data_IF_717391284959
#
_entry.id   IF_717391284959
#
_cell.length_a   1.000
_cell.length_b   1.000
_cell.length_c   1.000
_cell.angle_alpha   90.00
_cell.angle_beta   90.00
_cell.angle_gamma   90.00
#
_symmetry.space_group_name_H-M   'P 1'
#
loop_
_entity.id
_entity.type
_entity.pdbx_description
1 polymer ?
#
# COMPACT_ATOMS: atom_id res chain seq x y z
N UNK A 1 38.32 -0.69 -39.49
CA UNK A 1 36.68 -0.66 -39.59
C UNK A 1 36.25 -0.29 -40.70
N UNK A 2 35.91 -1.12 -41.26
CA UNK A 2 35.51 -0.92 -43.11
C UNK A 2 33.99 -0.18 -43.21
N UNK A 3 34.01 1.04 -43.59
CA UNK A 3 32.67 2.13 -44.13
C UNK A 3 31.28 1.56 -44.94
N UNK A 4 31.57 0.29 -45.20
CA UNK A 4 30.09 -0.56 -45.63
C UNK A 4 29.52 -0.85 -44.51
N UNK A 5 30.27 -1.86 -43.46
CA UNK A 5 29.13 -2.37 -41.67
C UNK A 5 28.51 -0.88 -41.22
N UNK A 6 29.00 0.00 -41.34
CA UNK A 6 28.40 0.91 -40.63
C UNK A 6 27.30 1.48 -41.23
N UNK A 7 27.38 1.37 -42.85
CA UNK A 7 25.81 1.89 -43.14
C UNK A 7 24.89 0.92 -43.36
N UNK A 8 25.07 -0.44 -43.15
CA UNK A 8 24.73 -1.78 -42.99
C UNK A 8 23.90 -1.58 -41.53
N UNK A 9 24.81 -1.05 -40.52
CA UNK A 9 24.20 -1.14 -39.15
C UNK A 9 23.49 -0.32 -39.08
N UNK A 10 23.59 1.48 -39.48
CA UNK A 10 22.50 2.37 -39.44
C UNK A 10 20.95 1.76 -39.98
N UNK A 11 21.19 1.11 -40.80
CA UNK A 11 19.74 1.19 -42.00
C UNK A 11 19.17 -0.41 -41.06
N UNK A 12 19.51 -1.10 -40.76
CA UNK A 12 19.09 -2.17 -39.82
C UNK A 12 18.24 -1.53 -38.33
N UNK A 13 19.58 -0.73 -37.49
CA UNK A 13 18.17 -0.04 -36.70
C UNK A 13 17.36 0.70 -37.17
N UNK A 14 17.32 1.46 -37.98
CA UNK A 14 16.39 2.46 -38.36
C UNK A 14 15.15 1.84 -38.50
N UNK A 15 14.97 0.49 -39.57
CA UNK A 15 14.09 0.09 -39.83
C UNK A 15 13.71 -0.56 -38.77
N UNK A 16 14.52 -1.00 -37.31
CA UNK A 16 13.73 -1.37 -36.24
C UNK A 16 13.15 -0.70 -36.09
N UNK A 17 13.33 0.51 -35.38
CA UNK A 17 12.93 1.60 -34.90
C UNK A 17 11.55 2.18 -35.98
N UNK A 18 11.40 1.66 -36.76
CA UNK A 18 10.30 2.25 -37.86
C UNK A 18 9.14 1.28 -37.54
N UNK A 19 9.29 0.00 -37.33
CA UNK A 19 8.02 -1.36 -36.65
C UNK A 19 7.93 -1.10 -35.51
N UNK A 20 8.64 -0.35 -34.13
CA UNK A 20 7.89 -0.40 -33.23
C UNK A 20 7.00 0.98 -32.74
N UNK A 21 6.65 1.83 -34.27
CA UNK A 21 5.99 2.89 -33.88
C UNK A 21 4.32 2.56 -34.03
N UNK A 22 3.85 1.44 -35.01
CA UNK A 22 2.46 1.00 -35.17
C UNK A 22 1.93 0.60 -34.19
N UNK A 23 1.78 0.40 -32.77
CA UNK A 23 1.00 -0.40 -32.49
C UNK A 23 0.33 0.86 -31.35
N UNK A 24 0.82 2.37 -30.85
CA UNK A 24 0.34 3.17 -30.38
C UNK A 24 -1.32 3.71 -30.41
N UNK A 25 -1.87 3.79 -31.68
CA UNK A 25 -3.45 4.20 -32.09
C UNK A 25 -4.76 3.27 -31.64
N UNK A 26 -4.60 2.11 -31.04
CA UNK A 26 -5.89 1.52 -30.89
C UNK A 26 -6.36 1.31 -29.57
N UNK A 27 -5.48 1.72 -28.55
CA UNK A 27 -6.01 1.46 -27.07
C UNK A 27 -6.83 2.46 -25.91
N UNK A 28 -7.58 3.17 -26.92
CA UNK A 28 -8.36 4.19 -25.82
C UNK A 28 -9.55 4.32 -26.56
N UNK A 29 -10.13 3.52 -26.84
CA UNK A 29 -11.64 2.89 -27.20
C UNK A 29 -11.88 2.05 -26.50
N UNK A 30 -10.87 1.49 -25.76
CA UNK A 30 -11.66 0.15 -24.80
C UNK A 30 -11.11 0.73 -23.02
N UNK A 31 -10.35 1.49 -22.72
CA UNK A 31 -10.55 1.69 -21.51
C UNK A 31 -11.65 2.38 -21.45
N UNK A 32 -12.37 3.61 -22.19
CA UNK A 32 -13.43 4.01 -21.85
C UNK A 32 -14.83 3.61 -21.48
N UNK A 33 -14.73 2.50 -21.97
CA UNK A 33 -15.97 1.62 -22.16
C UNK A 33 -16.19 0.74 -20.82
N UNK A 34 -14.99 0.55 -20.49
CA UNK A 34 -14.07 -0.41 -18.80
C UNK A 34 -14.65 0.26 -17.56
N UNK A 35 -14.66 1.59 -17.62
CA UNK A 35 -14.38 2.34 -16.59
C UNK A 35 -16.12 2.64 -16.37
N UNK A 36 -16.99 2.91 -17.08
CA UNK A 36 -18.77 3.11 -17.25
C UNK A 36 -19.29 2.32 -16.51
N UNK A 37 -18.97 0.96 -16.49
CA UNK A 37 -19.48 -0.25 -15.43
C UNK A 37 -19.01 -0.55 -14.15
N UNK A 38 -17.91 0.22 -13.52
CA UNK A 38 -17.40 -0.06 -12.28
C UNK A 38 -18.25 1.06 -11.32
N UNK A 39 -19.03 1.94 -11.28
CA UNK A 39 -19.22 3.25 -11.24
C UNK A 39 -20.47 3.47 -10.35
N UNK A 40 -21.49 2.03 -11.14
CA UNK A 40 -23.13 2.15 -10.70
C UNK A 40 -23.22 2.06 -9.14
N UNK A 41 -23.48 2.70 -8.60
CA UNK A 41 -23.52 2.25 -6.90
C UNK A 41 -24.88 1.42 -6.90
N UNK A 42 -24.61 0.01 -6.58
CA UNK A 42 -25.64 -1.12 -6.49
C UNK A 42 -26.20 -0.72 -4.70
N UNK A 43 -27.19 0.31 -4.65
CA UNK A 43 -27.82 0.03 -3.07
C UNK A 43 -27.48 -1.43 -2.52
N UNK A 44 -26.51 -0.72 -1.03
CA UNK A 44 -26.59 -2.05 -0.33
C UNK A 44 -27.49 -2.55 0.50
N UNK A 45 -28.40 -3.43 -0.16
CA UNK A 45 -29.18 -3.28 1.54
C UNK A 45 -29.04 -4.40 2.47
N UNK A 46 -28.23 -3.13 3.73
CA UNK A 46 -27.96 -4.32 4.59
C UNK A 46 -29.46 -4.35 5.01
N UNK A 47 -29.77 -6.13 5.67
CA UNK A 47 -30.55 -6.62 6.45
C UNK A 47 -30.68 -5.70 7.99
N UNK A 48 -31.52 -4.88 7.99
CA UNK A 48 -31.54 -4.46 9.28
C UNK A 48 -32.10 -5.18 10.40
N UNK A 49 -30.96 -6.10 11.34
CA UNK A 49 -30.75 -6.62 12.31
C UNK A 49 -31.70 -5.81 13.23
N UNK A 50 -33.07 -6.03 13.55
CA UNK A 50 -33.67 -5.50 15.29
C UNK A 50 -32.81 -6.45 15.85
N UNK A 51 -31.73 -5.54 16.95
CA UNK A 51 -31.25 -6.04 18.27
C UNK A 51 -32.07 -5.64 19.04
N UNK A 52 -32.68 -7.38 19.42
CA UNK A 52 -33.61 -7.67 20.50
C UNK A 52 -33.13 -6.57 21.51
N UNK A 53 -33.23 -5.49 22.50
CA UNK A 53 -32.59 -5.59 23.77
C UNK A 53 -32.33 -6.66 24.64
N UNK A 54 -31.73 -6.78 24.83
CA UNK A 54 -31.16 -7.67 25.35
C UNK A 54 -31.12 -7.08 27.08
N UNK A 55 -32.26 -6.78 27.79
CA UNK A 55 -32.15 -6.05 29.67
C UNK A 55 -31.05 -7.19 30.22
N UNK A 56 -29.93 -7.38 30.01
CA UNK A 56 -29.15 -8.24 31.28
C UNK A 56 -28.07 -7.05 32.10
N UNK A 57 -28.31 -6.78 33.19
CA UNK A 57 -27.64 -6.05 34.09
C UNK A 57 -26.13 -6.48 33.80
N UNK A 58 -25.43 -4.92 33.32
CA UNK A 58 -23.92 -5.79 33.16
C UNK A 58 -23.04 -5.40 34.25
N UNK A 59 -22.43 -6.56 34.79
CA UNK A 59 -21.56 -6.72 36.19
C UNK A 59 -20.33 -5.70 35.52
N UNK A 60 -20.43 -4.21 36.81
CA UNK A 60 -19.81 -2.80 37.08
C UNK A 60 -18.21 -3.68 37.30
N UNK A 61 -17.50 -3.45 35.76
CA UNK A 61 -16.10 -3.67 36.33
C UNK A 61 -15.53 -2.33 36.34
N UNK A 62 -14.82 -1.67 37.80
CA UNK A 62 -14.67 -0.64 37.54
C UNK A 62 -13.25 -0.42 36.83
N UNK A 63 -13.23 0.60 35.35
CA UNK A 63 -11.77 0.79 34.76
C UNK A 63 -10.82 1.40 35.83
N UNK A 64 -10.08 0.64 36.22
CA UNK A 64 -8.46 0.90 36.82
C UNK A 64 -8.16 2.27 35.24
N UNK A 65 -7.78 3.98 36.25
CA UNK A 65 -6.85 4.81 34.84
C UNK A 65 -6.42 4.14 34.25
N UNK A 66 -6.47 3.87 33.20
CA UNK A 66 -5.27 3.99 31.89
C UNK A 66 -4.57 5.20 31.67
N UNK A 67 -3.36 5.41 32.38
CA UNK A 67 -3.05 6.74 31.89
C UNK A 67 -2.92 6.93 30.43
N UNK A 68 -4.14 7.68 29.68
CA UNK A 68 -3.92 8.43 28.47
C UNK A 68 -2.96 9.33 28.28
N UNK A 69 -1.80 9.10 27.83
CA UNK A 69 -0.78 10.09 26.77
C UNK A 69 -1.65 10.00 25.68
N UNK A 70 -2.55 11.15 25.46
CA UNK A 70 -2.90 11.51 24.40
C UNK A 70 -1.57 12.00 23.56
N UNK A 71 -1.01 11.30 22.73
CA UNK A 71 0.20 12.38 21.56
C UNK A 71 -0.90 12.98 21.07
N UNK A 72 -0.48 14.37 21.23
CA UNK A 72 -0.46 15.29 19.87
C UNK A 72 -0.38 15.10 18.47
N UNK A 73 -1.21 14.57 17.78
CA UNK A 73 -0.95 14.43 16.26
C UNK A 73 -0.81 15.97 15.81
N UNK A 74 0.55 16.24 15.75
CA UNK A 74 1.86 16.85 14.96
C UNK A 74 1.72 16.55 13.55
N UNK A 75 1.27 16.69 12.48
CA UNK A 75 1.87 16.19 11.46
C UNK A 75 3.39 16.17 11.14
N UNK A 76 4.27 15.21 11.65
CA UNK A 76 5.64 15.42 11.45
C UNK A 76 5.73 15.30 10.38
N UNK A 77 6.87 15.93 9.60
CA UNK A 77 7.62 16.26 8.27
C UNK A 77 7.08 14.93 7.45
N UNK A 78 6.44 14.63 6.68
CA UNK A 78 6.13 13.22 5.61
C UNK A 78 7.92 13.35 5.22
N UNK A 79 8.26 12.24 5.35
CA UNK A 79 9.75 12.33 5.36
C UNK A 79 10.15 11.76 3.53
N UNK A 80 10.93 12.57 3.74
CA UNK A 80 11.35 12.87 2.04
C UNK A 80 11.59 11.75 0.99
N UNK A 81 10.21 11.12 0.75
CA UNK A 81 10.63 9.89 -0.34
C UNK A 81 11.61 8.71 -0.43
N UNK A 82 11.40 8.26 1.32
CA UNK A 82 11.98 7.14 1.29
C UNK A 82 11.39 5.60 0.99
N UNK A 83 12.06 5.05 -0.10
CA UNK A 83 11.38 4.05 -0.70
C UNK A 83 12.20 2.91 0.16
N UNK A 84 10.84 2.59 1.13
CA UNK A 84 11.33 1.38 1.74
C UNK A 84 11.57 -0.24 0.77
N UNK A 85 12.56 -1.42 1.46
CA UNK A 85 12.66 -2.61 0.69
C UNK A 85 12.12 -3.65 1.01
N UNK A 86 10.38 -3.68 0.36
CA UNK A 86 9.72 -4.56 0.53
C UNK A 86 10.01 -5.84 0.06
N UNK A 87 10.79 -5.97 -0.61
CA UNK A 87 11.49 -7.64 -1.52
C UNK A 87 11.73 -8.30 -0.62
N UNK A 88 12.35 -8.33 0.44
CA UNK A 88 12.73 -9.29 1.69
C UNK A 88 12.36 -9.11 3.03
N UNK A 89 12.78 -9.82 4.49
CA UNK A 89 12.72 -9.12 5.09
C UNK A 89 14.40 -8.91 5.66
N UNK A 90 14.12 -7.43 5.81
CA UNK A 90 15.57 -6.75 5.90
C UNK A 90 15.29 -5.54 6.91
N UNK A 91 14.42 -5.33 7.48
CA UNK A 91 14.02 -4.46 8.66
C UNK A 91 13.37 -5.37 10.50
N UNK A 92 13.78 -4.51 11.01
CA UNK A 92 13.54 -5.30 12.30
C UNK A 92 13.01 -4.10 13.43
N UNK A 93 12.23 -3.98 14.81
CA UNK A 93 11.66 -2.68 15.24
C UNK A 93 12.86 -2.63 16.03
N UNK A 94 14.36 -3.28 16.22
CA UNK A 94 14.90 -2.31 16.57
C UNK A 94 16.00 -1.31 15.68
N UNK A 95 15.49 -1.36 14.27
CA UNK A 95 16.07 -0.53 13.26
C UNK A 95 15.22 1.20 13.17
N UNK A 96 14.24 1.05 13.84
CA UNK A 96 13.41 2.42 14.56
C UNK A 96 12.99 2.67 15.95
N UNK A 97 13.46 4.10 15.80
CA UNK A 97 13.60 5.07 16.70
C UNK A 97 12.08 4.97 17.47
N UNK A 98 11.46 4.87 16.52
CA UNK A 98 9.69 5.62 17.10
C UNK A 98 8.81 4.33 16.75
N UNK A 99 7.54 3.98 17.41
CA UNK A 99 6.44 3.49 16.73
C UNK A 99 6.05 3.71 15.45
N UNK A 100 5.65 4.89 15.43
CA UNK A 100 5.35 5.59 14.41
C UNK A 100 6.02 5.73 12.92
N UNK A 101 7.33 5.38 12.71
CA UNK A 101 8.69 5.14 12.08
C UNK A 101 8.38 3.85 11.68
N UNK A 102 8.25 2.85 12.60
CA UNK A 102 8.07 0.94 12.13
C UNK A 102 6.69 1.13 11.44
N UNK A 103 5.35 1.41 12.09
CA UNK A 103 4.14 1.74 11.37
C UNK A 103 3.85 1.80 10.15
N UNK A 104 4.59 2.79 9.97
CA UNK A 104 4.75 3.69 8.26
C UNK A 104 5.17 2.51 7.74
N UNK A 105 6.57 2.03 7.42
CA UNK A 105 7.16 0.58 6.99
C UNK A 105 6.55 -0.45 7.00
N UNK A 106 5.82 -0.76 7.85
CA UNK A 106 4.71 -1.68 7.87
C UNK A 106 3.56 -1.95 7.26
N UNK A 107 2.77 -0.46 6.79
CA UNK A 107 1.82 -0.26 6.29
C UNK A 107 2.27 0.12 4.93
N UNK A 108 3.27 0.59 4.67
CA UNK A 108 3.67 1.07 3.10
C UNK A 108 4.06 -0.72 2.59
N UNK A 109 4.74 -1.49 2.93
CA UNK A 109 5.33 -3.00 2.99
C UNK A 109 4.11 -3.66 2.91
N UNK A 110 3.15 -3.59 3.68
CA UNK A 110 1.46 -4.65 3.72
C UNK A 110 1.01 -4.04 1.98
N UNK A 111 1.02 -2.65 1.75
CA UNK A 111 0.13 -2.29 0.85
C UNK A 111 1.23 -2.48 -0.53
N UNK A 112 2.26 -2.97 -0.94
CA UNK A 112 3.24 -3.09 -1.80
C UNK A 112 3.13 -4.46 -2.37
N UNK A 113 3.06 -5.84 -1.19
CA UNK A 113 3.03 -6.79 -1.34
C UNK A 113 2.01 -7.63 -0.62
N UNK A 114 1.31 -7.65 0.32
CA UNK A 114 -0.29 -8.02 0.10
C UNK A 114 0.17 -8.91 2.19
N UNK A 115 1.38 -8.88 2.74
CA UNK A 115 1.75 -9.10 4.12
C UNK A 115 2.85 -8.32 4.59
N UNK A 116 2.85 -9.13 6.12
CA UNK A 116 4.14 -8.39 6.95
C UNK A 116 5.47 -8.88 6.84
N UNK A 117 5.98 -8.58 5.38
CA UNK A 117 7.53 -9.49 4.72
C UNK A 117 8.48 -9.16 5.75
N UNK A 118 8.57 -8.26 6.58
CA UNK A 118 9.19 -7.93 7.76
C UNK A 118 9.11 -8.58 9.08
N UNK A 119 7.90 -8.70 9.31
CA UNK A 119 7.64 -9.21 10.90
C UNK A 119 7.84 -8.63 11.79
N UNK A 120 7.29 -7.09 11.50
CA UNK A 120 7.16 -5.80 12.39
C UNK A 120 5.87 -6.16 13.47
N UNK A 121 5.12 -6.56 13.04
CA UNK A 121 3.50 -7.12 14.19
C UNK A 121 3.89 -8.80 14.39
N UNK A 122 4.08 -9.23 15.12
CA UNK A 122 4.19 -10.23 15.95
C UNK A 122 3.00 -11.23 15.74
N UNK A 123 2.23 -10.89 16.45
CA UNK A 123 0.98 -11.04 16.86
C UNK A 123 -0.26 -11.15 15.93
N UNK A 124 0.16 -10.20 14.58
CA UNK A 124 -0.96 -9.80 13.37
C UNK A 124 -2.06 -8.94 14.19
N UNK A 125 -1.87 -8.06 14.77
CA UNK A 125 -2.83 -7.44 15.11
C UNK A 125 -3.16 -6.17 14.39
N UNK A 126 -2.16 -5.82 13.15
CA UNK A 126 -2.25 -4.57 12.42
C UNK A 126 -1.06 -3.76 12.79
N UNK A 127 -0.63 -4.06 14.22
CA UNK A 127 -0.14 -2.76 15.17
C UNK A 127 1.74 -3.58 15.13
N UNK A 128 2.24 -2.71 14.22
CA UNK A 128 4.01 -2.90 14.28
C UNK A 128 4.67 -2.95 15.30
N UNK A 129 5.82 -3.63 15.86
CA UNK A 129 6.52 -2.97 16.94
C UNK A 129 6.03 -2.40 18.34
N UNK A 130 4.89 -2.97 19.29
CA UNK A 130 4.27 -1.85 19.83
C UNK A 130 5.23 -1.71 21.35
N UNK A 131 6.65 -2.52 21.66
CA UNK A 131 7.64 -2.16 22.00
C UNK A 131 8.32 -0.49 21.74
N UNK A 132 8.08 -0.23 21.03
CA UNK A 132 9.03 1.42 20.84
C UNK A 132 8.08 1.86 21.44
N UNK A 133 8.70 3.57 21.57
CA UNK A 133 7.76 4.34 22.17
C UNK A 133 7.40 5.33 21.09
#
# INVERSE_FOLDING_TARGET
MNQKHIKFFIFTIAFIFILASASLANTSAYAKALYQTIVAPTPIYLPIIKVNEVTGAVPTFTPTPVATSTPTVAPTPTSAIQLWDCSANVYNCSDFSTHAEAQEVFEYCFEQVGFDVHRLDADNDGIACESLP
#
